data_IF_807644090782
#
_entry.id   IF_807644090782
#
_cell.length_a   1.000
_cell.length_b   1.000
_cell.length_c   1.000
_cell.angle_alpha   90.00
_cell.angle_beta   90.00
_cell.angle_gamma   90.00
#
_symmetry.space_group_name_H-M   'P 1'
#
loop_
_entity.id
_entity.type
_entity.pdbx_description
1 polymer ?
#
# COMPACT_ATOMS: atom_id res chain seq x y z
N UNK A 1 28.92 -1.05 -21.44
CA UNK A 1 27.81 -1.28 -21.11
C UNK A 1 27.28 -2.82 -20.09
N UNK A 2 28.23 -3.37 -19.62
CA UNK A 2 28.46 -4.36 -18.95
C UNK A 2 28.07 -3.61 -17.12
N UNK A 3 28.99 -2.36 -16.97
CA UNK A 3 28.59 -1.88 -15.76
C UNK A 3 27.01 -1.15 -14.95
N UNK A 4 26.25 -1.07 -15.97
CA UNK A 4 25.15 -0.38 -15.88
C UNK A 4 24.26 -1.66 -15.59
N UNK A 5 24.58 -3.04 -16.25
CA UNK A 5 23.82 -4.06 -15.37
C UNK A 5 24.36 -4.55 -14.12
N UNK A 6 25.53 -4.31 -14.12
CA UNK A 6 25.88 -4.82 -12.80
C UNK A 6 25.17 -3.74 -11.32
N UNK A 7 25.10 -2.40 -11.25
CA UNK A 7 24.99 -1.43 -10.89
C UNK A 7 23.22 -1.06 -10.78
N UNK A 8 22.31 -1.86 -11.66
CA UNK A 8 20.82 -1.71 -11.52
C UNK A 8 20.21 -1.52 -10.23
N UNK A 9 20.84 -2.38 -9.37
CA UNK A 9 19.87 -2.62 -8.34
C UNK A 9 20.44 -1.26 -7.31
N UNK A 10 21.27 -1.32 -7.14
CA UNK A 10 22.20 0.36 -6.54
C UNK A 10 21.42 1.57 -7.06
N UNK A 11 21.45 1.19 -8.23
CA UNK A 11 20.49 2.72 -9.23
C UNK A 11 19.31 2.89 -8.40
N UNK A 12 18.33 1.67 -8.78
CA UNK A 12 16.79 1.25 -8.22
C UNK A 12 16.70 1.83 -6.90
N UNK A 13 17.61 1.53 -6.07
CA UNK A 13 17.51 1.95 -4.57
C UNK A 13 17.89 3.47 -4.18
N UNK A 14 18.96 3.86 -5.27
CA UNK A 14 18.97 5.67 -5.19
C UNK A 14 17.48 6.35 -5.65
N UNK A 15 16.96 5.44 -6.46
CA UNK A 15 15.57 6.54 -6.59
C UNK A 15 14.30 6.10 -5.89
N UNK A 16 14.43 5.15 -4.74
CA UNK A 16 13.52 4.78 -4.10
C UNK A 16 13.16 5.57 -3.73
N UNK A 17 13.68 6.87 -2.74
CA UNK A 17 12.86 8.02 -1.40
C UNK A 17 12.14 8.50 -2.45
N UNK A 18 12.32 8.74 -4.13
CA UNK A 18 11.53 9.41 -4.62
C UNK A 18 10.38 9.07 -5.33
N UNK A 19 10.44 7.84 -5.71
CA UNK A 19 9.05 7.35 -5.49
C UNK A 19 8.12 6.99 -4.45
N UNK A 20 8.70 6.64 -3.31
CA UNK A 20 7.81 7.08 -2.05
C UNK A 20 7.46 7.66 -1.87
N UNK A 21 7.85 8.80 -1.76
CA UNK A 21 7.30 10.64 -2.02
C UNK A 21 6.22 10.51 -2.64
N UNK A 22 6.58 9.99 -3.99
CA UNK A 22 5.50 10.43 -5.37
C UNK A 22 4.09 9.65 -4.93
N UNK A 23 4.14 8.12 -4.46
CA UNK A 23 3.46 7.44 -3.51
C UNK A 23 2.53 8.01 -2.47
N UNK A 24 3.30 8.41 -1.38
CA UNK A 24 2.90 9.11 -0.50
C UNK A 24 1.64 10.17 -0.81
N UNK A 25 2.09 11.52 -2.15
CA UNK A 25 1.69 12.23 -2.51
C UNK A 25 0.53 11.83 -3.07
N UNK A 26 0.22 10.70 -4.24
CA UNK A 26 -0.87 10.52 -4.35
C UNK A 26 -1.95 9.66 -3.68
N UNK A 27 -1.31 8.92 -2.69
CA UNK A 27 -2.05 8.48 -1.50
C UNK A 27 -2.84 9.38 -0.98
N UNK A 28 -1.87 10.12 -0.57
CA UNK A 28 -3.13 11.99 0.33
C UNK A 28 -3.54 12.10 -0.57
N UNK A 29 -3.67 12.38 -1.90
CA UNK A 29 -4.51 13.28 -2.89
C UNK A 29 -6.06 12.39 -2.57
N UNK A 30 -5.42 10.83 -3.14
CA UNK A 30 -6.86 10.43 -2.93
C UNK A 30 -7.46 10.38 -1.43
N UNK A 31 -6.68 9.99 -0.46
CA UNK A 31 -7.68 10.05 0.64
C UNK A 31 -8.07 11.38 1.08
N UNK A 32 -7.31 12.47 0.46
CA UNK A 32 -8.08 13.66 0.41
C UNK A 32 -9.57 14.32 0.21
N UNK A 33 -9.25 13.57 -1.27
CA UNK A 33 -10.54 13.82 -2.10
C UNK A 33 -11.56 12.84 -2.17
N UNK A 34 -11.20 11.83 -1.44
CA UNK A 34 -11.93 10.56 -1.50
C UNK A 34 -12.96 10.43 -0.18
N UNK A 35 -13.27 11.42 0.81
CA UNK A 35 -13.61 11.21 2.13
C UNK A 35 -14.99 10.99 1.80
N UNK A 36 -15.84 10.52 2.89
CA UNK A 36 -16.93 9.84 2.96
C UNK A 36 -17.90 11.52 3.39
N UNK A 37 -17.47 11.93 4.06
CA UNK A 37 -17.67 13.87 4.84
C UNK A 37 -18.26 14.82 2.98
N UNK A 38 -17.52 14.53 2.27
CA UNK A 38 -17.58 15.45 1.42
C UNK A 38 -19.00 15.07 -0.03
N UNK A 39 -19.69 14.52 0.56
CA UNK A 39 -21.10 14.41 0.10
C UNK A 39 -20.98 14.20 -1.65
N UNK A 40 -19.86 13.75 -2.00
CA UNK A 40 -19.70 13.34 -3.46
C UNK A 40 -20.78 12.84 -4.11
N UNK A 41 -21.04 13.17 -5.42
CA UNK A 41 -21.51 12.83 -6.61
C UNK A 41 -21.08 11.64 -6.88
N UNK A 42 -21.63 10.53 -7.53
CA UNK A 42 -21.33 8.51 -7.70
C UNK A 42 -20.45 8.67 -9.04
N UNK A 43 -20.15 9.56 -9.91
CA UNK A 43 -19.16 9.98 -11.13
C UNK A 43 -18.18 10.39 -10.28
N UNK A 44 -17.65 11.69 -9.31
CA UNK A 44 -16.26 12.13 -8.40
C UNK A 44 -15.95 10.66 -8.01
N UNK A 45 -16.61 10.14 -7.04
CA UNK A 45 -16.17 8.68 -6.50
C UNK A 45 -16.01 7.29 -7.19
N UNK A 46 -16.72 7.74 -8.76
CA UNK A 46 -16.27 6.44 -9.62
C UNK A 46 -14.43 7.09 -10.06
N UNK A 47 -14.30 8.12 -10.27
CA UNK A 47 -13.27 9.03 -10.50
C UNK A 47 -11.96 8.94 -9.99
N UNK A 48 -11.99 8.86 -8.30
CA UNK A 48 -11.34 8.99 -7.68
C UNK A 48 -11.06 7.40 -7.25
N UNK A 49 -11.93 6.20 -7.30
CA UNK A 49 -11.71 5.04 -7.15
C UNK A 49 -10.92 4.12 -8.77
N UNK A 50 -11.27 4.90 -9.59
CA UNK A 50 -10.18 4.54 -10.46
C UNK A 50 -8.93 5.32 -10.40
N UNK A 51 -8.59 6.31 -9.89
CA UNK A 51 -7.32 6.70 -9.39
C UNK A 51 -6.57 5.45 -8.42
N UNK A 52 -7.59 5.39 -7.40
CA UNK A 52 -6.84 4.57 -6.15
C UNK A 52 -6.52 2.82 -6.94
N UNK A 53 -7.49 2.51 -7.92
CA UNK A 53 -7.30 1.26 -8.85
C UNK A 53 -5.94 1.17 -9.75
N UNK A 54 -5.63 2.74 -10.43
CA UNK A 54 -4.29 2.61 -10.60
C UNK A 54 -3.09 2.90 -9.74
N UNK A 55 -3.46 3.44 -8.43
CA UNK A 55 -2.34 2.71 -7.24
C UNK A 55 -2.31 1.77 -7.26
N UNK A 56 -3.57 0.69 -7.17
CA UNK A 56 -3.39 -0.73 -7.01
C UNK A 56 -2.45 -1.32 -7.57
N UNK A 57 -2.64 -0.70 -8.86
CA UNK A 57 -1.93 -2.12 -9.77
C UNK A 57 -0.40 -1.12 -9.97
N UNK A 58 0.10 -0.07 -9.60
CA UNK A 58 1.03 0.34 -9.26
C UNK A 58 2.06 -0.33 -7.88
N UNK A 59 1.08 -0.57 -6.98
CA UNK A 59 1.75 -1.47 -5.63
C UNK A 59 1.66 -2.73 -6.43
N UNK A 60 1.35 -3.66 -6.90
CA UNK A 60 1.13 -4.91 -7.33
C UNK A 60 2.63 -5.37 -8.21
N UNK A 61 2.69 -3.60 -9.34
CA UNK A 61 3.63 -4.38 -9.98
C UNK A 61 4.80 -3.43 -8.97
N UNK A 62 4.85 -3.01 -8.43
CA UNK A 62 6.06 -2.68 -7.40
C UNK A 62 6.52 -4.01 -6.58
N UNK A 63 5.31 -5.12 -5.73
CA UNK A 63 5.58 -5.76 -4.88
C UNK A 63 6.23 -6.97 -6.25
N UNK A 64 6.38 -6.98 -7.38
CA UNK A 64 6.62 -7.93 -7.97
C UNK A 64 8.27 -7.43 -8.34
N UNK A 65 8.93 -6.59 -8.23
CA UNK A 65 10.08 -6.26 -8.77
C UNK A 65 11.07 -6.62 -8.01
N UNK A 66 11.04 -7.05 -6.94
CA UNK A 66 11.88 -7.21 -6.09
C UNK A 66 11.98 -7.54 -4.81
N UNK A 67 13.20 -8.13 -4.17
CA UNK A 67 13.20 -8.60 -2.41
C UNK A 67 13.32 -7.27 -1.53
N UNK A 68 14.00 -6.38 -2.23
CA UNK A 68 14.25 -4.77 -1.75
C UNK A 68 13.34 -4.17 -1.35
N UNK A 69 12.15 -4.46 -1.92
CA UNK A 69 10.45 -4.02 -1.57
C UNK A 69 9.80 -4.61 -0.48
N UNK A 70 10.29 -5.69 0.31
CA UNK A 70 9.92 -5.47 1.64
C UNK A 70 10.52 -4.61 2.34
N UNK A 71 11.34 -3.90 2.42
CA UNK A 71 12.08 -2.32 3.41
C UNK A 71 11.01 -1.74 3.13
N UNK A 72 10.54 -1.31 1.81
CA UNK A 72 9.40 -0.27 1.34
C UNK A 72 8.07 -0.65 1.94
N UNK A 73 7.44 -1.56 1.45
CA UNK A 73 6.23 -2.25 1.88
C UNK A 73 6.22 -1.64 3.07
N UNK A 74 6.90 -2.30 3.85
CA UNK A 74 6.09 -1.96 5.83
C UNK A 74 5.94 -0.11 5.87
N UNK A 75 6.88 0.97 5.21
CA UNK A 75 6.57 2.21 5.03
C UNK A 75 5.36 2.37 4.52
N UNK A 76 5.49 1.70 3.26
CA UNK A 76 3.66 1.93 2.92
C UNK A 76 2.84 1.56 3.32
N UNK A 77 2.63 0.70 4.18
CA UNK A 77 1.39 -0.29 4.89
C UNK A 77 1.83 1.18 5.95
N UNK A 78 2.52 1.30 6.87
CA UNK A 78 2.10 2.29 7.92
C UNK A 78 1.56 3.70 6.83
N UNK A 79 1.89 4.19 6.24
CA UNK A 79 1.26 5.37 5.37
C UNK A 79 -0.34 5.57 5.30
N UNK A 80 -0.83 3.74 4.56
CA UNK A 80 -1.96 3.67 4.52
C UNK A 80 -2.99 4.09 5.50
N UNK A 81 -2.27 2.66 6.63
CA UNK A 81 -3.11 2.43 7.82
C UNK A 81 -3.59 4.16 8.34
N UNK A 82 -2.31 5.06 8.60
CA UNK A 82 -1.90 5.92 8.84
C UNK A 82 -3.26 7.01 8.46
N UNK A 83 -3.60 7.08 7.31
CA UNK A 83 -4.26 7.76 6.52
C UNK A 83 -6.28 7.22 7.02
N UNK A 84 -5.42 6.03 7.19
CA UNK A 84 -7.02 5.41 7.54
C UNK A 84 -7.83 5.98 9.06
N UNK A 85 -5.95 6.04 9.63
CA UNK A 85 -6.83 6.25 11.33
C UNK A 85 -7.55 8.58 10.80
N UNK A 86 -7.06 8.85 10.23
CA UNK A 86 -7.31 10.27 9.93
C UNK A 86 -8.42 10.31 9.59
N UNK A 87 -8.95 9.94 7.77
CA UNK A 87 -10.40 9.76 7.18
C UNK A 87 -10.88 8.51 7.31
N UNK A 88 -12.34 8.67 6.76
CA UNK A 88 -13.67 7.90 6.64
C UNK A 88 -13.56 7.74 4.97
N UNK A 89 -13.24 7.06 4.48
CA UNK A 89 -13.28 6.91 2.83
C UNK A 89 -14.12 6.24 2.24
N UNK A 90 -14.99 6.29 1.40
CA UNK A 90 -15.80 5.63 0.44
C UNK A 90 -15.61 4.37 0.25
N UNK A 91 -16.67 3.36 0.06
CA UNK A 91 -16.26 1.96 0.36
C UNK A 91 -15.23 1.61 -0.74
N UNK A 92 -15.97 1.97 -2.40
CA UNK A 92 -15.17 1.70 -3.27
C UNK A 92 -14.09 2.02 -3.22
N UNK A 93 -13.18 3.15 -2.97
CA UNK A 93 -11.87 3.55 -2.62
C UNK A 93 -11.32 2.54 -1.76
N UNK A 94 -12.20 2.86 -0.26
CA UNK A 94 -11.25 2.20 0.56
C UNK A 94 -10.74 0.49 -0.09
N UNK A 95 -11.67 -0.01 -0.63
CA UNK A 95 -11.65 -1.30 -1.26
C UNK A 95 -9.76 -1.43 -2.21
N UNK A 96 -9.97 -0.83 -3.20
CA UNK A 96 -8.53 -0.61 -4.08
C UNK A 96 -7.98 0.03 -2.41
N UNK A 97 -7.54 0.48 -1.93
CA UNK A 97 -6.66 0.73 -0.72
C UNK A 97 -6.29 -0.60 0.27
N UNK A 98 -7.40 -1.35 0.40
CA UNK A 98 -7.01 -2.57 1.26
C UNK A 98 -6.69 -3.29 0.18
N UNK A 99 -6.98 -3.48 -1.16
CA UNK A 99 -5.86 -4.53 -1.82
C UNK A 99 -4.26 -4.03 -2.00
N UNK A 100 -4.00 -2.79 -2.00
CA UNK A 100 -2.64 -2.46 -1.87
C UNK A 100 -2.22 -2.89 -0.64
N UNK A 101 -2.71 -2.83 0.78
CA UNK A 101 -2.27 -3.69 1.71
C UNK A 101 -1.91 -5.07 1.40
N UNK A 102 -2.98 -5.46 1.12
CA UNK A 102 -2.73 -7.05 1.06
C UNK A 102 -1.67 -7.63 -0.18
N UNK A 103 -1.54 -6.83 -1.17
CA UNK A 103 -0.02 -6.86 -1.99
C UNK A 103 0.90 -6.72 -1.18
N UNK A 104 1.00 -5.50 -0.11
CA UNK A 104 2.09 -5.14 0.63
C UNK A 104 2.50 -6.42 1.02
N UNK A 105 1.05 -7.08 2.22
CA UNK A 105 1.46 -7.68 3.11
C UNK A 105 2.24 -9.32 2.60
N UNK A 106 1.71 -9.65 1.34
CA UNK A 106 2.33 -10.49 0.57
C UNK A 106 3.94 -10.54 0.22
N UNK A 107 4.08 -9.28 0.38
CA UNK A 107 6.02 -9.04 0.30
C UNK A 107 6.57 -9.07 1.40
N UNK A 108 6.08 -8.85 3.00
CA UNK A 108 6.49 -8.39 4.14
C UNK A 108 7.04 -10.28 4.91
N UNK A 109 7.99 -9.90 5.37
CA UNK A 109 8.54 -11.29 5.34
C UNK A 109 7.88 -11.29 7.59
N UNK A 110 8.22 -12.61 8.00
CA UNK A 110 7.67 -12.29 9.79
C UNK A 110 8.13 -11.20 10.08
N UNK A 111 9.58 -10.89 10.64
CA UNK A 111 10.03 -9.65 11.06
C UNK A 111 10.03 -8.48 10.99
N UNK A 112 9.59 -8.17 9.39
CA UNK A 112 9.12 -6.65 9.06
C UNK A 112 7.65 -6.71 8.91
N UNK A 113 6.94 -7.66 9.56
CA UNK A 113 5.44 -7.66 10.14
C UNK A 113 5.72 -7.50 11.37
N UNK A 114 6.28 -8.59 12.69
CA UNK A 114 6.77 -8.10 13.85
C UNK A 114 7.06 -6.45 13.88
N UNK A 115 8.17 -5.72 13.51
CA UNK A 115 8.39 -4.91 13.32
C UNK A 115 7.25 -3.60 13.31
N UNK A 116 6.36 -3.88 12.43
CA UNK A 116 4.91 -3.43 12.12
C UNK A 116 4.48 -2.74 13.00
N UNK A 117 4.39 -3.72 13.64
CA UNK A 117 3.10 -4.43 14.77
C UNK A 117 3.46 -3.91 16.16
N UNK A 118 5.02 -3.14 16.37
CA UNK A 118 5.59 -2.81 17.24
C UNK A 118 5.92 -0.76 16.99
N UNK A 119 5.86 -0.49 16.01
CA UNK A 119 5.97 1.03 15.42
C UNK A 119 4.88 1.56 15.03
N UNK A 120 3.82 0.80 14.74
CA UNK A 120 2.32 1.28 14.50
C UNK A 120 1.76 2.16 16.31
N UNK A 121 1.37 2.98 15.97
CA UNK A 121 -0.09 3.74 16.93
C UNK A 121 -0.73 2.55 17.37
N UNK A 122 -1.11 2.61 18.00
CA UNK A 122 -2.19 1.43 18.94
C UNK A 122 -3.11 1.19 17.70
N UNK A 123 -4.10 2.53 17.75
CA UNK A 123 -5.42 2.27 16.40
C UNK A 123 -4.59 1.58 15.21
N UNK A 124 -3.73 2.21 14.11
CA UNK A 124 -3.38 0.85 13.17
C UNK A 124 -2.77 -0.74 13.72
N UNK A 125 -2.15 -0.70 14.92
CA UNK A 125 -1.86 -1.74 15.04
C UNK A 125 -2.83 -2.63 15.03
N UNK A 126 -4.04 -2.13 15.43
CA UNK A 126 -5.23 -3.00 15.43
C UNK A 126 -6.32 -3.53 14.09
N UNK A 127 -6.21 -2.19 13.45
CA UNK A 127 -6.40 -2.07 11.88
C UNK A 127 -5.35 -3.07 11.40
N UNK A 128 -4.34 -2.87 11.34
CA UNK A 128 -3.49 -3.89 11.28
C UNK A 128 -3.70 -5.38 11.52
N UNK A 129 -3.82 -5.82 12.30
CA UNK A 129 -4.29 -7.24 12.99
C UNK A 129 -5.34 -7.79 12.19
N UNK A 130 -6.65 -7.00 11.97
CA UNK A 130 -7.38 -7.33 11.34
C UNK A 130 -7.17 -7.69 10.01
N UNK A 131 -6.66 -6.79 9.48
CA UNK A 131 -6.34 -7.03 7.92
C UNK A 131 -5.28 -8.05 7.44
N UNK A 132 -4.29 -8.44 8.52
CA UNK A 132 -3.55 -9.45 8.35
C UNK A 132 -4.19 -10.57 8.73
N UNK A 133 -5.09 -10.83 9.26
CA UNK A 133 -5.91 -12.43 10.00
C UNK A 133 -6.31 -12.09 8.61
N UNK A 134 -7.57 -11.61 8.28
CA UNK A 134 -8.61 -11.42 6.81
C UNK A 134 -7.02 -11.67 5.73
N UNK A 135 -5.63 -11.11 5.62
CA UNK A 135 -4.88 -11.63 4.45
C UNK A 135 -4.89 -13.30 4.54
N UNK A 136 -4.26 -13.49 5.84
CA UNK A 136 -4.34 -14.25 6.06
C UNK A 136 -5.45 -16.17 5.98
N UNK A 137 -6.48 -15.68 6.00
CA UNK A 137 -7.74 -16.48 5.95
C UNK A 137 -7.76 -16.74 4.16
N UNK A 138 -7.71 -15.12 3.36
CA UNK A 138 -8.41 -15.21 1.94
C UNK A 138 -7.13 -14.83 0.81
N UNK A 139 -6.13 -14.71 1.04
CA UNK A 139 -5.40 -14.02 0.44
C UNK A 139 -4.06 -14.56 0.43
N UNK A 140 -4.31 -15.57 1.16
CA UNK A 140 -2.54 -16.70 1.23
C UNK A 140 -2.67 -17.72 0.37
N UNK A 141 -3.95 -18.01 0.45
CA UNK A 141 -4.07 -19.75 -0.37
C UNK A 141 -4.50 -19.42 -1.93
N UNK A 142 -4.73 -18.26 -2.40
CA UNK A 142 -4.82 -17.96 -3.78
C UNK A 142 -3.40 -18.56 -4.67
N UNK A 143 -2.55 -18.75 -4.17
CA UNK A 143 -1.11 -19.37 -4.81
C UNK A 143 -1.10 -20.83 -4.94
N UNK A 144 -2.15 -21.39 -5.35
CA UNK A 144 -1.82 -22.95 -5.75
C UNK A 144 -2.84 -23.24 -6.61
N UNK A 145 -2.94 -23.16 -8.10
CA UNK A 145 -3.69 -24.27 -8.92
C UNK A 145 -2.91 -24.42 -9.90
#
# INVERSE_FOLDING_TARGET
>A
MSLLLKFRKPLMMDRLPVYLRQYRLILNVICEHGKADLCLQEVEIRQISDCAHLLEKLTKSLVSCQKDICRISLYLLGDILHQYEKVTLYTDIKMHLNNCIYNLISSCDHHAVAYLMRVLSNASTDLFKIMYDSYKKHYRFTGKV
#
